data_IF_051902232872
#
_entry.id   IF_051902232872
#
_cell.length_a   1.000
_cell.length_b   1.000
_cell.length_c   1.000
_cell.angle_alpha   90.00
_cell.angle_beta   90.00
_cell.angle_gamma   90.00
#
_symmetry.space_group_name_H-M   'P 1'
#
loop_
_entity.id
_entity.type
_entity.pdbx_description
1 polymer ?
#
# COMPACT_ATOMS: atom_id res chain seq x y z
N UNK A 1 -5.47 -8.13 60.36
CA UNK A 1 -6.13 -9.03 58.72
C UNK A 1 -6.35 -8.41 57.75
N UNK A 2 -6.20 -7.00 57.58
CA UNK A 2 -6.55 -6.29 56.26
C UNK A 2 -5.29 -6.11 55.92
N UNK A 3 -4.28 -6.02 56.56
CA UNK A 3 -2.82 -5.76 55.56
C UNK A 3 -2.54 -6.51 55.05
N UNK A 4 -2.91 -8.16 55.28
CA UNK A 4 -2.19 -9.12 54.88
C UNK A 4 -3.12 -9.74 52.92
N UNK A 5 -3.77 -9.07 53.10
CA UNK A 5 -4.87 -9.14 51.15
C UNK A 5 -4.74 -8.16 51.03
N UNK A 6 -4.15 -6.87 51.25
CA UNK A 6 -3.37 -6.12 50.36
C UNK A 6 -2.11 -6.07 49.63
N UNK A 7 -1.15 -6.56 50.34
CA UNK A 7 -0.26 -7.25 50.10
C UNK A 7 -0.18 -8.46 49.30
N UNK A 8 -0.64 -9.21 49.42
CA UNK A 8 -0.54 -10.34 48.60
C UNK A 8 -2.00 -9.72 47.28
N UNK A 9 -2.70 -8.73 46.88
CA UNK A 9 -3.21 -8.32 46.08
C UNK A 9 -2.59 -7.31 45.13
N UNK A 10 -1.65 -6.67 45.79
CA UNK A 10 -0.28 -5.96 45.06
C UNK A 10 0.64 -6.97 44.73
N UNK A 11 1.08 -8.00 45.64
CA UNK A 11 2.02 -8.70 44.78
C UNK A 11 1.50 -9.59 43.68
N UNK A 12 0.23 -9.88 43.43
CA UNK A 12 -0.48 -10.77 42.62
C UNK A 12 -0.27 -9.52 41.05
N UNK A 13 -0.99 -8.78 41.71
CA UNK A 13 -0.71 -7.82 39.95
C UNK A 13 0.10 -7.40 39.93
N UNK A 14 1.67 -7.17 40.61
CA UNK A 14 3.21 -7.37 40.39
C UNK A 14 3.34 -8.40 39.73
N UNK A 15 2.92 -9.83 39.99
CA UNK A 15 3.63 -10.97 39.27
C UNK A 15 2.50 -11.27 38.09
N UNK A 16 1.57 -10.66 37.90
CA UNK A 16 0.60 -10.64 36.04
C UNK A 16 1.41 -10.00 35.35
N UNK A 17 2.14 -8.54 36.22
CA UNK A 17 2.72 -7.35 35.38
C UNK A 17 3.89 -8.07 35.05
N UNK A 18 5.24 -8.58 35.84
CA UNK A 18 6.02 -9.24 35.67
C UNK A 18 5.91 -10.70 34.52
N UNK A 19 4.92 -10.81 34.54
CA UNK A 19 4.63 -12.33 33.60
C UNK A 19 4.63 -11.42 32.17
N UNK A 20 3.34 -10.70 32.02
CA UNK A 20 3.81 -9.86 30.72
C UNK A 20 4.99 -9.25 30.49
N UNK A 21 5.87 -8.62 30.80
CA UNK A 21 7.40 -7.98 30.82
C UNK A 21 8.08 -9.17 30.54
N UNK A 22 8.00 -10.07 31.23
CA UNK A 22 9.07 -11.17 30.86
C UNK A 22 8.78 -11.92 29.48
N UNK A 23 8.00 -11.68 28.98
CA UNK A 23 7.40 -12.11 27.27
C UNK A 23 7.96 -11.34 26.70
N UNK A 24 8.36 -10.30 26.72
CA UNK A 24 8.51 -9.20 25.59
C UNK A 24 7.62 -8.15 24.98
N UNK A 25 6.42 -9.07 25.37
CA UNK A 25 5.11 -8.41 24.82
C UNK A 25 4.69 -7.06 25.26
N UNK A 26 4.01 -5.97 24.13
CA UNK A 26 4.04 -4.55 24.66
C UNK A 26 2.21 -4.11 25.52
N UNK A 27 1.65 -5.32 25.42
CA UNK A 27 0.41 -5.34 25.75
C UNK A 27 -0.91 -4.23 25.31
N UNK A 28 -0.57 -3.78 24.54
CA UNK A 28 -1.34 -2.41 23.48
C UNK A 28 -1.56 -2.92 22.48
N UNK A 29 -1.37 -4.23 21.25
CA UNK A 29 -1.32 -5.18 20.28
C UNK A 29 -2.42 -6.31 20.24
N UNK A 30 -2.72 -6.88 19.40
CA UNK A 30 -3.02 -7.84 19.31
C UNK A 30 -1.38 -8.82 19.16
N UNK A 31 -1.74 -9.90 20.05
CA UNK A 31 -0.31 -11.01 19.86
C UNK A 31 -0.85 -12.24 19.40
N UNK A 32 -0.58 -12.29 17.81
CA UNK A 32 -0.50 -13.66 17.17
C UNK A 32 0.86 -14.96 17.96
N UNK A 33 0.02 -15.89 18.09
CA UNK A 33 0.91 -17.11 19.06
C UNK A 33 0.83 -18.46 17.42
N UNK A 34 1.97 -19.00 17.50
CA UNK A 34 2.22 -19.49 16.26
C UNK A 34 2.80 -20.89 16.61
N UNK A 35 2.61 -21.96 16.63
CA UNK A 35 3.31 -23.07 17.29
C UNK A 35 3.23 -24.45 15.93
N UNK A 36 4.85 -24.36 15.61
CA UNK A 36 5.19 -25.10 14.13
C UNK A 36 4.65 -26.70 14.75
N UNK A 37 4.42 -27.38 14.09
CA UNK A 37 5.02 -28.95 14.71
C UNK A 37 6.22 -29.64 14.92
N UNK A 38 6.13 -29.86 15.56
CA UNK A 38 7.43 -29.91 16.66
C UNK A 38 8.68 -29.42 16.72
N UNK A 39 7.76 -28.25 16.68
CA UNK A 39 8.66 -26.94 16.51
C UNK A 39 9.98 -26.88 15.53
N UNK A 40 9.40 -27.07 14.53
CA UNK A 40 10.22 -27.16 13.33
C UNK A 40 10.16 -26.06 13.06
N UNK A 41 12.02 -25.09 12.61
CA UNK A 41 12.16 -23.64 12.37
C UNK A 41 11.62 -23.71 10.99
N UNK A 42 10.91 -22.42 11.00
CA UNK A 42 10.82 -22.23 9.33
C UNK A 42 11.62 -21.52 8.19
N UNK A 43 12.73 -22.36 7.61
CA UNK A 43 13.74 -22.23 6.79
C UNK A 43 13.45 -22.17 5.33
N UNK A 44 11.92 -22.17 4.96
CA UNK A 44 11.87 -22.43 3.87
C UNK A 44 11.06 -21.56 2.95
N UNK A 45 10.83 -20.75 1.64
CA UNK A 45 10.52 -19.94 1.01
C UNK A 45 9.03 -20.90 0.31
N UNK A 46 9.55 -21.82 0.05
CA UNK A 46 8.42 -22.53 -0.84
C UNK A 46 7.78 -23.74 -0.13
N UNK A 47 8.14 -24.40 0.81
CA UNK A 47 8.26 -25.54 1.74
C UNK A 47 6.88 -24.99 2.77
N UNK A 48 5.81 -25.70 2.82
CA UNK A 48 5.15 -24.69 4.01
C UNK A 48 5.39 -26.10 5.32
N UNK A 49 5.32 -25.27 6.56
CA UNK A 49 4.94 -25.96 7.75
C UNK A 49 4.09 -26.28 8.23
N UNK A 50 3.45 -27.44 9.03
CA UNK A 50 2.22 -27.07 9.65
C UNK A 50 2.38 -26.24 11.09
N UNK A 51 1.19 -25.98 11.46
CA UNK A 51 1.41 -25.17 12.90
C UNK A 51 -0.04 -25.11 13.23
N UNK A 52 -0.02 -24.62 14.26
CA UNK A 52 -1.37 -24.22 14.99
C UNK A 52 -1.17 -22.48 15.17
N UNK A 53 -2.01 -22.01 15.56
CA UNK A 53 -2.36 -20.66 16.20
C UNK A 53 -3.28 -20.33 16.88
N UNK A 54 -3.34 -19.21 17.43
CA UNK A 54 -4.13 -18.59 18.22
C UNK A 54 -4.15 -17.07 18.25
N UNK A 55 -4.75 -16.61 18.38
CA UNK A 55 -5.09 -14.75 19.05
C UNK A 55 -5.40 -14.28 19.72
N UNK A 56 -4.61 -13.24 20.93
CA UNK A 56 -5.38 -12.73 21.64
C UNK A 56 -5.18 -11.32 21.41
N UNK A 57 -6.35 -10.40 21.36
CA UNK A 57 -6.36 -8.87 21.51
C UNK A 57 -7.16 -8.50 22.57
N UNK A 58 -5.99 -7.93 23.72
CA UNK A 58 -6.81 -7.65 25.38
C UNK A 58 -7.61 -6.65 24.96
N UNK A 59 -7.29 -5.43 24.11
CA UNK A 59 -8.38 -4.41 23.96
C UNK A 59 -9.55 -4.70 23.39
N UNK A 60 -9.93 -5.61 22.26
CA UNK A 60 -10.50 -6.05 21.75
C UNK A 60 -10.31 -7.57 21.40
N UNK A 61 -11.70 -8.15 22.76
CA UNK A 61 -11.52 -9.71 22.88
C UNK A 61 -12.45 -10.18 22.29
N UNK A 62 -13.50 -9.91 21.35
CA UNK A 62 -14.16 -9.98 20.05
C UNK A 62 -13.54 -9.95 19.15
N UNK A 63 -12.51 -9.89 19.09
CA UNK A 63 -11.31 -10.15 17.64
C UNK A 63 -10.20 -11.56 18.19
N UNK A 64 -10.13 -11.87 19.16
CA UNK A 64 -9.92 -13.52 19.45
C UNK A 64 -10.00 -14.27 18.42
N UNK A 65 -8.99 -15.29 18.19
CA UNK A 65 -9.43 -16.80 17.56
C UNK A 65 -8.35 -17.89 18.32
N UNK A 66 -9.44 -18.73 18.35
CA UNK A 66 -9.14 -19.79 19.31
C UNK A 66 -8.04 -19.19 20.91
N UNK A 67 -7.88 -20.57 21.32
CA UNK A 67 -7.32 -20.09 22.46
C UNK A 67 -5.51 -21.14 22.77
N UNK A 68 -5.29 -21.06 23.69
CA UNK A 68 -3.79 -21.95 24.03
C UNK A 68 -4.00 -23.19 24.09
N UNK A 69 -5.90 -23.46 24.47
CA UNK A 69 -5.77 -24.84 24.82
C UNK A 69 -6.79 -25.69 23.42
N UNK A 70 -7.39 -24.36 22.96
CA UNK A 70 -7.81 -24.94 21.42
C UNK A 70 -7.57 -24.00 20.55
N UNK A 71 -6.41 -24.35 19.86
CA UNK A 71 -5.59 -23.59 18.62
C UNK A 71 -6.18 -24.15 16.68
N UNK A 72 -6.55 -22.76 16.42
CA UNK A 72 -7.07 -23.30 14.90
C UNK A 72 -5.31 -23.47 14.44
N UNK A 73 -5.68 -24.16 12.89
CA UNK A 73 -4.90 -24.72 11.85
C UNK A 73 -4.34 -24.01 11.01
N UNK A 74 -2.88 -23.83 10.82
CA UNK A 74 -2.27 -23.14 9.74
C UNK A 74 -0.88 -23.57 8.93
N UNK A 75 -0.50 -23.63 7.84
CA UNK A 75 0.50 -23.82 7.15
C UNK A 75 1.57 -22.44 7.58
N UNK A 76 2.76 -22.58 7.74
CA UNK A 76 3.65 -21.46 7.40
C UNK A 76 5.00 -21.18 6.71
N UNK A 77 5.29 -20.90 6.12
CA UNK A 77 6.53 -20.72 5.43
C UNK A 77 6.93 -19.16 5.06
N UNK A 78 8.54 -18.97 5.14
CA UNK A 78 9.11 -17.89 4.75
C UNK A 78 8.25 -16.85 3.35
N UNK A 79 9.14 -15.97 3.18
CA UNK A 79 8.53 -14.95 1.83
C UNK A 79 9.60 -14.01 1.74
N UNK A 80 9.47 -13.24 0.77
CA UNK A 80 10.45 -11.97 0.45
C UNK A 80 11.79 -12.32 -0.42
N UNK A 81 12.21 -11.35 -0.80
CA UNK A 81 13.68 -11.01 -1.37
C UNK A 81 15.09 -11.22 -0.87
N UNK A 82 14.79 -9.87 -0.79
CA UNK A 82 15.73 -9.20 0.28
C UNK A 82 15.78 -8.90 1.53
N UNK A 83 14.17 -9.35 1.79
CA UNK A 83 14.13 -9.28 3.29
C UNK A 83 13.49 -10.55 4.22
N UNK A 84 13.75 -11.74 2.99
CA UNK A 84 14.37 -12.69 3.70
C UNK A 84 15.99 -13.15 4.39
N UNK A 85 17.00 -12.38 4.07
CA UNK A 85 17.85 -12.41 4.30
C UNK A 85 18.53 -11.29 5.72
N UNK A 86 17.19 -10.74 6.10
CA UNK A 86 17.46 -10.23 7.15
C UNK A 86 17.13 -11.24 8.60
N UNK A 87 17.73 -10.78 9.75
CA UNK A 87 17.72 -11.98 11.28
C UNK A 87 16.36 -12.41 11.34
N UNK A 88 15.77 -10.94 11.30
CA UNK A 88 14.08 -11.26 11.54
C UNK A 88 13.33 -11.44 9.97
N UNK A 89 12.45 -12.38 9.98
CA UNK A 89 11.95 -13.12 8.78
C UNK A 89 10.57 -12.42 9.04
N UNK A 90 10.27 -12.39 7.50
CA UNK A 90 8.94 -12.38 6.92
C UNK A 90 8.35 -13.25 7.21
N UNK A 91 7.06 -13.84 6.78
CA UNK A 91 6.65 -15.18 6.77
C UNK A 91 4.81 -14.90 5.59
N UNK A 92 4.91 -15.94 4.96
CA UNK A 92 3.20 -16.71 4.46
C UNK A 92 2.61 -17.15 5.15
N UNK A 93 1.70 -17.18 5.78
CA UNK A 93 0.57 -17.89 6.36
C UNK A 93 -0.59 -18.78 5.89
N UNK A 94 -0.99 -19.55 6.04
CA UNK A 94 -2.15 -20.01 5.57
C UNK A 94 -3.03 -20.95 6.19
N UNK A 95 -4.15 -20.43 6.52
CA UNK A 95 -4.84 -20.88 7.62
C UNK A 95 -6.05 -22.23 7.19
N UNK A 96 -6.09 -22.87 7.89
CA UNK A 96 -7.13 -24.23 7.26
C UNK A 96 -8.56 -23.73 6.81
N UNK A 97 -8.95 -22.59 7.64
CA UNK A 97 -10.55 -21.99 7.11
C UNK A 97 -10.43 -20.62 6.33
N UNK A 98 -11.23 -19.98 5.87
CA UNK A 98 -11.53 -18.54 5.54
C UNK A 98 -11.79 -17.97 6.73
N UNK A 99 -10.93 -17.50 7.50
CA UNK A 99 -11.23 -16.57 8.73
C UNK A 99 -10.96 -14.57 8.66
N UNK A 100 -11.59 -14.39 9.28
CA UNK A 100 -11.00 -12.81 9.58
C UNK A 100 -10.33 -12.82 10.47
N UNK A 101 -8.98 -12.06 10.54
CA UNK A 101 -8.38 -11.26 11.33
C UNK A 101 -8.18 -10.06 11.41
N UNK A 102 -8.21 -9.56 12.85
CA UNK A 102 -8.58 -8.40 13.46
C UNK A 102 -9.36 -7.47 12.21
N UNK A 103 -10.60 -7.93 11.66
CA UNK A 103 -11.72 -7.11 11.42
C UNK A 103 -11.48 -7.21 9.74
N UNK A 104 -10.23 -7.53 9.38
CA UNK A 104 -10.21 -7.74 7.66
C UNK A 104 -10.84 -8.53 7.12
N UNK A 105 -11.19 -8.37 5.99
CA UNK A 105 -11.98 -9.72 5.07
C UNK A 105 -11.51 -11.05 5.11
N UNK A 106 -12.26 -12.08 4.97
CA UNK A 106 -12.15 -13.34 5.55
C UNK A 106 -11.36 -14.04 4.24
N UNK A 107 -9.93 -14.59 4.72
CA UNK A 107 -9.36 -15.35 3.61
C UNK A 107 -8.64 -16.14 4.64
N UNK A 108 -8.24 -17.24 3.33
CA UNK A 108 -7.18 -17.86 4.07
C UNK A 108 -5.52 -17.56 3.95
N UNK A 109 -4.73 -16.53 3.12
CA UNK A 109 -4.06 -16.38 2.71
C UNK A 109 -3.27 -14.71 3.19
N UNK A 110 -2.47 -15.33 4.58
CA UNK A 110 -2.33 -13.83 5.04
C UNK A 110 -0.18 -13.62 4.65
N UNK A 111 0.00 -12.59 5.18
CA UNK A 111 1.39 -12.40 4.94
C UNK A 111 2.14 -11.37 6.68
N UNK A 112 3.19 -12.13 7.22
CA UNK A 112 3.28 -10.98 8.62
C UNK A 112 4.70 -10.32 7.55
N UNK A 113 4.61 -9.03 7.44
CA UNK A 113 5.66 -8.07 7.06
C UNK A 113 6.57 -8.07 8.02
N UNK A 114 7.52 -7.30 7.65
CA UNK A 114 8.12 -6.50 8.41
C UNK A 114 7.84 -5.01 8.55
N UNK A 115 7.43 -4.46 10.08
CA UNK A 115 6.73 -3.66 10.82
C UNK A 115 7.35 -2.28 9.71
N UNK A 116 6.45 -0.97 8.73
CA UNK A 116 7.14 -0.16 8.02
C UNK A 116 5.67 0.80 8.13
N UNK A 117 5.83 1.87 8.67
CA UNK A 117 4.87 2.82 8.87
C UNK A 117 4.52 3.16 7.37
N UNK A 118 5.30 3.25 5.97
CA UNK A 118 5.10 3.68 4.85
C UNK A 118 4.00 2.32 4.09
N UNK A 119 3.96 1.64 4.46
CA UNK A 119 3.40 0.17 4.24
C UNK A 119 1.90 0.75 4.56
N UNK A 120 1.43 0.98 6.03
CA UNK A 120 0.55 1.70 6.14
C UNK A 120 0.11 2.51 6.07
N UNK A 121 0.63 3.82 5.34
CA UNK A 121 0.10 4.97 5.03
C UNK A 121 -0.19 4.54 3.68
N UNK A 122 1.20 4.30 2.77
CA UNK A 122 0.69 3.75 1.44
C UNK A 122 -0.56 3.10 1.12
N UNK A 123 -0.51 2.05 1.81
CA UNK A 123 -2.07 1.10 1.50
C UNK A 123 -3.45 2.38 1.54
N UNK A 124 -2.93 2.90 2.71
CA UNK A 124 -4.07 4.03 2.98
C UNK A 124 -4.57 4.69 1.70
N UNK A 125 -3.57 5.13 1.71
CA UNK A 125 -3.64 6.16 0.19
C UNK A 125 -4.05 5.54 -1.11
N UNK A 126 -3.70 4.15 -1.08
CA UNK A 126 -4.41 3.33 -2.58
C UNK A 126 -5.59 3.66 -1.97
N UNK A 127 -6.32 3.17 -0.92
CA UNK A 127 -7.61 3.24 -0.32
C UNK A 127 -8.74 4.37 -1.32
N UNK A 128 -7.63 5.51 -0.41
CA UNK A 128 -8.00 7.26 -0.43
C UNK A 128 -8.77 7.47 -2.01
N UNK A 129 -7.39 7.15 -2.92
CA UNK A 129 -7.14 7.78 -4.01
C UNK A 129 -8.19 6.14 -5.40
N UNK A 130 -8.89 5.64 -4.60
CA UNK A 130 -9.69 4.81 -5.17
C UNK A 130 -9.32 3.75 -6.36
N UNK A 131 -8.50 2.84 -5.59
CA UNK A 131 -7.49 1.59 -6.18
C UNK A 131 -8.78 0.43 -6.57
N UNK A 132 -9.01 -0.21 -7.12
CA UNK A 132 -10.18 -0.94 -7.53
C UNK A 132 -9.76 -2.22 -6.15
N UNK A 133 -8.90 -2.28 -5.53
CA UNK A 133 -8.25 -3.04 -4.46
C UNK A 133 -7.15 -2.69 -3.83
N UNK A 134 -6.94 -2.84 -2.25
CA UNK A 134 -5.50 -2.55 -1.61
C UNK A 134 -5.79 -3.54 -0.34
N UNK A 135 -4.57 -3.79 -0.56
CA UNK A 135 -4.55 -4.70 0.67
C UNK A 135 -4.73 -4.24 1.90
N UNK A 136 -5.21 -4.72 2.49
CA UNK A 136 -5.38 -4.26 4.41
C UNK A 136 -3.95 -4.62 5.29
N UNK A 137 -3.92 -4.04 6.03
CA UNK A 137 -2.43 -4.27 7.05
C UNK A 137 -2.80 -3.80 8.42
N UNK A 138 -3.15 -4.68 9.46
CA UNK A 138 -2.36 -4.14 10.86
C UNK A 138 -1.35 -4.61 11.50
N UNK A 139 -1.07 -3.65 12.56
CA UNK A 139 -0.07 -4.01 13.42
C UNK A 139 -0.50 -5.43 14.27
N UNK A 140 0.22 -6.25 14.28
CA UNK A 140 0.75 -7.58 14.97
C UNK A 140 1.62 -8.13 15.61
N UNK A 141 2.02 -8.35 17.06
CA UNK A 141 2.94 -8.64 18.06
C UNK A 141 2.97 -10.51 17.54
N UNK A 142 3.99 -11.28 17.05
CA UNK A 142 3.96 -12.14 16.75
C UNK A 142 4.80 -12.67 18.23
N UNK A 143 4.29 -14.07 18.77
CA UNK A 143 5.43 -15.27 19.28
C UNK A 143 5.35 -16.75 18.77
N UNK A 144 6.20 -17.12 17.89
CA UNK A 144 6.92 -18.10 17.27
C UNK A 144 7.66 -19.54 17.92
N UNK A 145 6.41 -20.48 18.18
CA UNK A 145 7.43 -21.85 19.18
C UNK A 145 7.69 -21.40 20.26
N UNK A 146 6.88 -20.22 21.22
CA UNK A 146 7.39 -19.86 22.41
C UNK A 146 8.59 -18.63 22.52
N UNK A 147 8.70 -18.28 21.23
CA UNK A 147 9.96 -17.44 21.10
C UNK A 147 9.13 -15.97 20.25
N UNK A 148 9.23 -14.59 21.30
CA UNK A 148 8.75 -13.71 21.01
C UNK A 148 9.67 -13.04 19.87
N UNK A 149 8.92 -12.85 18.46
CA UNK A 149 9.82 -12.62 16.85
C UNK A 149 9.23 -11.23 16.83
N UNK A 150 8.67 -10.22 17.69
CA UNK A 150 8.47 -9.17 17.40
C UNK A 150 7.28 -8.95 16.79
N UNK A 151 7.42 -7.48 16.34
CA UNK A 151 6.56 -6.37 15.52
C UNK A 151 6.35 -6.74 14.33
N UNK A 152 5.07 -7.19 14.04
CA UNK A 152 4.92 -7.15 12.21
C UNK A 152 3.60 -6.45 11.55
N UNK A 153 3.05 -6.70 10.48
CA UNK A 153 2.30 -6.29 9.76
C UNK A 153 1.53 -7.41 9.35
N UNK A 154 0.65 -7.61 10.04
CA UNK A 154 -0.35 -8.54 9.46
C UNK A 154 -1.54 -8.13 7.97
N UNK A 155 -0.65 -8.60 7.09
CA UNK A 155 -1.33 -8.07 5.62
C UNK A 155 -2.08 -9.15 4.93
N UNK A 156 -2.96 -8.85 4.14
CA UNK A 156 -3.74 -9.19 2.45
C UNK A 156 -2.73 -9.51 1.83
N UNK A 157 -2.57 -10.92 1.31
CA UNK A 157 -2.21 -11.10 0.03
C UNK A 157 -2.70 -10.86 -1.04
N UNK A 158 -2.01 -10.29 -2.01
CA UNK A 158 -2.63 -9.90 -3.47
C UNK A 158 -2.80 -11.68 -3.94
N UNK A 159 -3.91 -11.71 -4.25
CA UNK A 159 -4.70 -12.69 -5.14
C UNK A 159 -5.84 -12.03 -5.79
N UNK A 160 -6.32 -13.16 -7.33
CA UNK A 160 -8.06 -13.11 -7.12
C UNK A 160 -8.82 -13.72 -6.50
N UNK A 161 -9.95 -13.32 -5.89
CA UNK A 161 -11.48 -13.84 -5.23
C UNK A 161 -11.88 -12.79 -4.66
N UNK A 162 -13.06 -12.93 -4.49
CA UNK A 162 -14.35 -12.35 -4.05
C UNK A 162 -13.70 -10.89 -2.63
N UNK A 163 -13.18 -11.90 -1.67
CA UNK A 163 -12.75 -10.58 -0.45
C UNK A 163 -11.03 -10.25 -0.75
N UNK A 164 -10.45 -10.40 -2.21
CA UNK A 164 -9.63 -9.50 -2.54
C UNK A 164 -9.52 -9.33 -3.97
N UNK A 165 -9.02 -9.12 -4.77
CA UNK A 165 -9.06 -8.60 -5.97
C UNK A 165 -10.16 -9.40 -6.60
N UNK A 166 -11.27 -8.44 -6.87
CA UNK A 166 -12.13 -9.09 -7.26
C UNK A 166 -12.83 -9.20 -8.52
N UNK A 167 -11.71 -9.97 -9.62
CA UNK A 167 -11.95 -10.27 -10.94
C UNK A 167 -12.11 -11.79 -11.53
N UNK A 168 -12.66 -12.25 -12.32
CA UNK A 168 -12.74 -13.29 -12.52
C UNK A 168 -11.21 -14.20 -12.83
N UNK A 169 -11.19 -15.18 -12.03
CA UNK A 169 -9.76 -16.27 -11.78
C UNK A 169 -10.28 -17.27 -13.07
N UNK A 170 -8.90 -17.35 -13.85
CA UNK A 170 -8.98 -18.76 -14.83
C UNK A 170 -8.85 -19.98 -14.28
N UNK A 171 -10.15 -20.67 -14.82
CA UNK A 171 -10.64 -22.08 -14.73
C UNK A 171 -8.73 -23.06 -14.68
N UNK A 172 -8.37 -23.58 -13.69
CA UNK A 172 -7.50 -24.80 -13.49
C UNK A 172 -7.30 -25.45 -15.11
N UNK A 173 -8.58 -25.68 -15.75
CA UNK A 173 -8.54 -26.74 -17.18
C UNK A 173 -8.62 -25.99 -17.99
N UNK A 174 -8.48 -24.71 -17.88
CA UNK A 174 -8.35 -23.31 -19.42
C UNK A 174 -7.17 -24.02 -20.30
N UNK A 175 -6.10 -25.01 -19.66
CA UNK A 175 -4.58 -24.89 -19.82
C UNK A 175 -4.46 -25.40 -21.88
N UNK A 176 -5.84 -25.64 -21.95
CA UNK A 176 -5.60 -25.97 -23.85
C UNK A 176 -6.13 -24.82 -24.47
N UNK A 177 -6.03 -23.61 -24.02
CA UNK A 177 -5.92 -22.60 -24.90
C UNK A 177 -7.52 -22.16 -25.82
N UNK A 178 -8.39 -22.47 -24.67
CA UNK A 178 -9.76 -22.24 -24.93
C UNK A 178 -9.83 -20.75 -24.35
N UNK A 179 -10.63 -20.10 -25.68
CA UNK A 179 -10.67 -18.30 -25.26
C UNK A 179 -9.78 -17.81 -24.34
N UNK A 180 -9.10 -16.86 -24.67
CA UNK A 180 -8.24 -16.03 -23.88
C UNK A 180 -8.37 -15.16 -22.77
N UNK A 181 -10.24 -14.75 -23.38
CA UNK A 181 -10.09 -13.53 -22.31
C UNK A 181 -10.53 -14.28 -20.81
N UNK A 182 -9.65 -14.18 -19.79
CA UNK A 182 -9.65 -14.70 -18.58
C UNK A 182 -9.00 -13.55 -17.28
N UNK A 183 -9.45 -14.01 -16.54
CA UNK A 183 -8.86 -12.63 -15.88
C UNK A 183 -7.25 -12.73 -15.80
N UNK A 184 -6.55 -12.23 -15.51
CA UNK A 184 -4.91 -11.95 -15.14
C UNK A 184 -4.72 -11.07 -14.01
N UNK A 185 -3.73 -11.76 -13.38
CA UNK A 185 -2.97 -10.96 -12.49
C UNK A 185 -1.78 -10.98 -12.69
N UNK A 186 -0.66 -9.94 -13.17
CA UNK A 186 0.72 -9.97 -13.14
C UNK A 186 1.23 -8.66 -12.69
N UNK A 187 2.54 -9.31 -12.70
CA UNK A 187 3.72 -8.19 -11.89
C UNK A 187 4.59 -8.10 -13.09
N UNK A 188 4.85 -6.81 -13.20
CA UNK A 188 6.43 -6.05 -13.58
C UNK A 188 7.24 -6.34 -12.51
N UNK A 189 8.90 -7.28 -12.36
CA UNK A 189 9.43 -8.06 -11.38
C UNK A 189 10.86 -7.01 -11.94
N UNK A 190 11.75 -6.82 -11.41
CA UNK A 190 13.39 -7.04 -11.27
C UNK A 190 13.77 -7.94 -11.18
N UNK A 191 13.40 -9.16 -10.61
CA UNK A 191 14.16 -10.25 -9.98
C UNK A 191 13.53 -11.37 -11.09
N UNK A 192 14.59 -12.54 -11.37
CA UNK A 192 14.43 -13.06 -12.39
C UNK A 192 13.24 -14.57 -11.21
N UNK A 193 12.12 -14.93 -11.99
CA UNK A 193 11.57 -15.30 -12.00
C UNK A 193 10.91 -17.01 -13.02
N UNK A 194 10.69 -18.24 -12.17
CA UNK A 194 10.45 -19.20 -13.42
C UNK A 194 9.30 -18.99 -14.55
N UNK A 195 8.22 -18.17 -13.74
CA UNK A 195 7.03 -17.81 -14.70
C UNK A 195 6.96 -16.61 -14.87
N UNK A 196 7.56 -16.42 -15.76
CA UNK A 196 7.85 -14.76 -16.41
C UNK A 196 7.65 -15.09 -17.95
N UNK A 197 7.41 -14.35 -18.72
CA UNK A 197 7.73 -13.73 -20.03
C UNK A 197 8.71 -12.72 -19.73
N UNK A 198 9.75 -12.15 -21.08
CA UNK A 198 10.64 -11.27 -21.23
C UNK A 198 10.29 -10.55 -22.21
N UNK A 199 10.36 -9.09 -21.99
CA UNK A 199 10.48 -8.50 -23.36
C UNK A 199 11.88 -7.85 -23.66
N UNK A 200 12.25 -7.81 -24.34
CA UNK A 200 13.66 -7.39 -24.67
C UNK A 200 13.89 -6.52 -25.26
N UNK A 201 12.71 -5.74 -25.35
CA UNK A 201 12.26 -4.42 -26.01
C UNK A 201 12.11 -2.66 -25.45
N UNK A 202 12.76 -1.99 -26.21
CA UNK A 202 12.78 -0.30 -26.16
C UNK A 202 13.74 0.01 -24.74
N UNK A 203 13.83 -0.61 -23.44
CA UNK A 203 15.33 0.04 -22.53
C UNK A 203 15.83 -1.24 -22.99
N UNK A 204 16.98 -0.32 -21.57
CA UNK A 204 18.30 -1.33 -21.45
C UNK A 204 18.51 -2.41 -20.89
N UNK A 205 17.34 -2.66 -20.15
CA UNK A 205 16.94 -3.98 -19.56
C UNK A 205 15.85 -4.87 -19.53
N UNK A 206 15.32 -4.52 -20.91
CA UNK A 206 13.77 -5.12 -20.98
C UNK A 206 12.57 -5.37 -19.72
N UNK A 207 11.58 -5.40 -20.62
CA UNK A 207 10.61 -5.52 -19.02
C UNK A 207 10.37 -7.42 -19.07
N UNK A 208 10.34 -7.67 -17.52
CA UNK A 208 9.89 -8.72 -16.76
C UNK A 208 8.61 -8.83 -16.27
N UNK A 209 7.49 -9.98 -16.97
CA UNK A 209 6.89 -10.06 -16.33
C UNK A 209 6.14 -11.28 -15.96
N UNK A 210 6.36 -11.52 -14.94
CA UNK A 210 5.39 -12.46 -13.60
C UNK A 210 4.41 -12.57 -13.44
N UNK A 211 3.75 -13.89 -14.08
CA UNK A 211 2.23 -14.25 -13.93
C UNK A 211 2.00 -14.88 -12.46
N UNK A 212 0.71 -14.34 -11.96
CA UNK A 212 0.81 -15.38 -10.71
C UNK A 212 -0.37 -15.59 -10.60
N UNK A 213 -2.04 -15.20 -11.44
CA UNK A 213 -2.95 -15.54 -11.86
C UNK A 213 -3.15 -15.80 -13.83
N UNK A 214 -3.26 -16.67 -14.09
CA UNK A 214 -2.72 -18.22 -13.77
C UNK A 214 -1.63 -18.46 -13.52
N UNK A 215 -1.12 -19.32 -12.66
CA UNK A 215 0.35 -19.39 -12.06
C UNK A 215 1.41 -20.51 -12.91
N UNK A 216 0.68 -20.74 -13.46
CA UNK A 216 1.03 -21.79 -15.24
C UNK A 216 0.30 -21.38 -16.12
N UNK A 217 0.98 -21.34 -17.45
CA UNK A 217 0.50 -20.85 -18.50
C UNK A 217 0.54 -22.40 -19.83
N UNK A 218 -0.30 -22.39 -20.82
CA UNK A 218 -0.25 -23.33 -21.68
C UNK A 218 0.74 -22.24 -22.77
N UNK A 219 1.35 -22.45 -23.67
CA UNK A 219 1.90 -22.15 -24.92
C UNK A 219 0.94 -20.84 -25.89
N UNK A 220 -0.23 -21.30 -25.86
CA UNK A 220 -0.91 -20.39 -26.29
C UNK A 220 -1.11 -19.47 -25.50
N UNK A 221 -1.19 -19.38 -24.40
CA UNK A 221 -1.76 -18.59 -23.08
C UNK A 221 -0.54 -17.39 -22.83
N UNK A 222 0.81 -17.66 -22.75
CA UNK A 222 1.86 -17.29 -23.09
C UNK A 222 2.60 -16.67 -24.43
N UNK A 223 2.15 -17.14 -25.46
CA UNK A 223 2.02 -16.59 -27.04
C UNK A 223 1.26 -15.00 -26.58
N UNK A 224 -0.12 -15.18 -26.27
CA UNK A 224 -1.07 -14.59 -26.22
C UNK A 224 -0.41 -13.11 -24.94
N UNK A 225 0.00 -13.14 -24.05
CA UNK A 225 0.00 -12.55 -22.60
C UNK A 225 1.51 -11.87 -23.56
N UNK A 226 2.64 -12.86 -24.17
CA UNK A 226 3.43 -11.53 -24.57
C UNK A 226 3.28 -10.89 -25.81
N UNK A 227 2.14 -10.98 -26.48
CA UNK A 227 1.78 -10.38 -27.78
C UNK A 227 1.39 -9.41 -27.35
N UNK A 228 0.27 -9.24 -26.12
CA UNK A 228 -0.31 -8.30 -25.42
C UNK A 228 0.37 -6.92 -24.67
N UNK A 229 1.53 -7.62 -24.00
CA UNK A 229 2.54 -7.02 -23.78
C UNK A 229 3.64 -6.12 -24.46
N UNK A 230 3.76 -6.45 -25.68
CA UNK A 230 4.47 -6.21 -26.70
C UNK A 230 3.20 -5.32 -27.32
N UNK A 231 2.26 -5.25 -27.65
CA UNK A 231 1.19 -3.87 -28.22
C UNK A 231 1.04 -3.19 -27.31
N UNK A 232 1.27 -3.07 -26.01
CA UNK A 232 1.25 -1.99 -24.48
C UNK A 232 2.55 -1.34 -24.99
N UNK A 233 3.71 -1.85 -25.42
CA UNK A 233 5.05 -1.54 -25.49
C UNK A 233 4.77 -0.58 -26.66
N UNK A 234 4.63 -1.08 -27.95
CA UNK A 234 4.36 -0.60 -29.38
C UNK A 234 3.76 0.99 -29.41
N UNK A 235 2.42 0.77 -28.36
CA UNK A 235 1.72 1.78 -28.54
C UNK A 235 1.85 2.84 -27.49
N UNK A 236 2.68 2.66 -26.54
CA UNK A 236 3.49 3.82 -25.67
C UNK A 236 4.55 4.30 -26.07
N UNK A 237 5.54 3.48 -26.83
CA UNK A 237 6.96 4.07 -27.25
C UNK A 237 6.87 4.28 -28.31
N UNK A 238 6.59 3.67 -29.32
CA UNK A 238 6.07 3.77 -31.13
C UNK A 238 5.09 4.79 -31.34
N UNK A 239 3.89 4.72 -30.96
CA UNK A 239 2.42 5.18 -31.66
C UNK A 239 1.36 5.90 -30.30
N UNK A 240 2.28 6.82 -29.88
CA UNK A 240 1.30 7.38 -28.85
C UNK A 240 0.30 8.02 -28.87
N UNK A 241 0.46 8.62 -30.74
CA UNK A 241 -0.67 9.21 -31.19
C UNK A 241 -1.92 8.54 -32.08
N UNK A 242 -2.26 7.07 -31.99
CA UNK A 242 -2.95 6.47 -32.38
C UNK A 242 -4.08 6.11 -31.45
N UNK A 243 -3.87 6.62 -30.07
CA UNK A 243 -4.86 6.40 -29.10
C UNK A 243 -5.09 5.09 -28.99
N UNK A 244 -4.08 4.02 -29.43
CA UNK A 244 -4.14 2.41 -28.79
C UNK A 244 -3.53 1.63 -27.43
N UNK A 245 -3.04 3.10 -26.96
CA UNK A 245 -2.48 2.67 -25.83
C UNK A 245 -3.79 2.78 -24.71
N UNK A 246 -4.45 3.77 -24.75
CA UNK A 246 -5.17 4.06 -23.74
C UNK A 246 -6.61 2.98 -23.94
N UNK A 247 -6.36 2.46 -25.21
CA UNK A 247 -7.32 0.96 -25.01
C UNK A 247 -6.81 -0.42 -24.41
N UNK A 248 -6.10 -0.29 -24.22
CA UNK A 248 -5.08 -1.30 -23.67
C UNK A 248 -4.90 -1.37 -22.26
N UNK A 249 -4.85 0.19 -21.51
CA UNK A 249 -4.63 0.34 -20.50
C UNK A 249 -5.65 1.49 -19.06
N UNK A 250 -5.97 0.90 -18.53
CA UNK A 250 -6.93 2.12 -17.72
C UNK A 250 -6.20 3.05 -17.38
N UNK A 251 -6.35 4.11 -18.19
CA UNK A 251 -5.84 5.51 -17.55
C UNK A 251 -6.00 6.29 -17.13
N UNK A 252 -6.85 6.04 -15.92
CA UNK A 252 -7.16 6.94 -14.85
C UNK A 252 -6.85 5.57 -13.73
N UNK A 253 -6.76 4.79 -13.75
CA UNK A 253 -5.61 3.85 -12.82
C UNK A 253 -4.67 3.91 -12.94
N UNK A 254 -4.02 4.20 -14.02
CA UNK A 254 -2.74 4.34 -13.89
C UNK A 254 -1.97 5.59 -13.69
N UNK A 255 -3.06 6.66 -13.78
CA UNK A 255 -2.94 8.18 -13.18
C UNK A 255 -2.65 7.94 -11.75
N UNK A 256 -4.19 7.09 -10.91
CA UNK A 256 -3.96 7.23 -9.71
C UNK A 256 -2.93 6.55 -8.93
N UNK A 257 -2.09 5.04 -9.44
CA UNK A 257 -1.02 4.37 -9.52
C UNK A 257 0.02 5.46 -9.75
N UNK A 258 -0.07 6.33 -10.30
CA UNK A 258 1.50 6.99 -10.78
C UNK A 258 1.33 8.14 -9.23
N UNK A 259 0.51 9.03 -9.47
CA UNK A 259 0.23 9.95 -7.92
C UNK A 259 0.97 9.04 -6.74
N UNK A 260 0.20 8.18 -6.67
CA UNK A 260 0.22 6.85 -5.11
C UNK A 260 2.06 6.48 -5.01
N UNK A 261 2.77 6.64 -6.11
CA UNK A 261 4.36 6.33 -6.26
C UNK A 261 5.25 7.29 -6.41
N UNK A 262 4.48 8.82 -6.87
CA UNK A 262 5.13 9.67 -6.94
C UNK A 262 5.23 10.62 -4.95
N UNK A 263 4.08 10.35 -4.80
CA UNK A 263 3.77 11.19 -3.44
C UNK A 263 4.11 10.10 -2.59
N UNK A 264 4.36 8.77 -2.45
CA UNK A 264 5.27 8.02 -1.38
C UNK A 264 6.78 7.80 -1.86
N UNK A 265 7.24 8.39 -2.65
CA UNK A 265 8.88 8.86 -3.21
C UNK A 265 9.16 6.98 -3.50
N UNK A 266 8.10 6.25 -4.02
CA UNK A 266 8.14 4.99 -4.29
C UNK A 266 9.37 4.78 -5.28
N UNK A 267 10.77 3.97 -5.26
CA UNK A 267 11.72 3.94 -5.86
C UNK A 267 10.97 2.80 -6.53
N UNK A 268 10.79 1.90 -5.93
CA UNK A 268 10.44 0.18 -7.14
C UNK A 268 9.43 0.64 -8.38
N UNK A 269 8.30 1.44 -8.19
CA UNK A 269 6.64 1.56 -8.19
C UNK A 269 6.62 0.79 -9.61
N UNK A 270 7.42 1.48 -10.54
CA UNK A 270 7.27 1.12 -11.98
C UNK A 270 8.41 -0.15 -12.70
N UNK A 271 8.96 -1.16 -11.72
CA UNK A 271 9.91 -1.82 -12.16
C UNK A 271 10.20 -3.12 -11.73
N UNK A 272 9.59 -2.87 -10.47
CA UNK A 272 9.35 -4.37 -9.29
C UNK A 272 8.05 -4.14 -8.43
N UNK A 273 7.42 -5.15 -8.00
CA UNK A 273 6.69 -4.76 -7.37
C UNK A 273 4.83 -4.51 -8.00
N UNK A 274 5.26 -3.82 -9.47
CA UNK A 274 4.39 -3.20 -10.05
C UNK A 274 3.63 -4.01 -10.64
N UNK A 275 2.22 -4.50 -9.73
CA UNK A 275 1.16 -5.32 -10.03
C UNK A 275 0.53 -4.78 -11.67
N UNK A 276 -0.30 -5.65 -12.30
CA UNK A 276 -1.06 -5.30 -13.07
C UNK A 276 -2.27 -6.56 -13.30
N UNK A 277 -3.62 -6.18 -13.68
CA UNK A 277 -4.71 -7.15 -13.74
C UNK A 277 -5.37 -6.72 -14.67
N UNK A 278 -5.90 -7.90 -15.52
CA UNK A 278 -7.09 -7.09 -16.52
C UNK A 278 -8.28 -8.85 -16.31
N UNK A 279 -9.44 -8.07 -16.43
CA UNK A 279 -10.79 -9.05 -16.00
C UNK A 279 -10.89 -9.67 -17.71
N UNK A 280 -12.18 -10.30 -17.27
CA UNK A 280 -12.47 -10.82 -18.97
C UNK A 280 -13.25 -10.53 -19.46
N UNK A 281 -13.81 -9.55 -19.68
CA UNK A 281 -14.90 -8.64 -20.69
C UNK A 281 -13.83 -8.33 -22.04
N UNK A 282 -14.58 -8.60 -22.76
CA UNK A 282 -13.60 -8.25 -24.24
C UNK A 282 -13.19 -6.97 -24.74
N UNK A 283 -13.59 -5.71 -23.83
CA UNK A 283 -13.16 -4.28 -24.31
C UNK A 283 -12.39 -4.23 -22.57
N UNK A 284 -12.30 -5.32 -21.49
CA UNK A 284 -11.42 -4.75 -20.64
C UNK A 284 -9.83 -4.76 -20.55
N UNK A 285 -9.60 -3.52 -19.99
CA UNK A 285 -8.20 -3.04 -19.83
C UNK A 285 -7.24 -3.30 -19.19
N UNK A 286 -6.03 -3.16 -19.11
CA UNK A 286 -4.91 -3.43 -18.13
C UNK A 286 -5.18 -2.67 -16.99
N UNK A 287 -5.35 -2.73 -15.80
CA UNK A 287 -5.41 -1.63 -14.50
C UNK A 287 -4.68 -1.72 -13.96
N UNK A 288 -3.54 -1.04 -13.50
CA UNK A 288 -2.46 -0.66 -13.06
C UNK A 288 -3.16 -0.87 -10.75
N UNK A 289 -2.26 -1.75 -10.45
CA UNK A 289 -2.67 -2.32 -9.00
C UNK A 289 -3.08 -3.79 -8.95
N UNK A 290 -3.15 -4.28 -7.75
CA UNK A 290 -2.63 -3.89 -6.80
C UNK A 290 -1.81 -3.46 -5.97
N UNK A 291 -1.25 -2.38 -5.47
CA UNK A 291 -0.29 -2.03 -4.44
C UNK A 291 0.15 -2.91 -3.61
N UNK A 292 1.72 -3.23 -3.63
CA UNK A 292 2.64 -3.70 -3.01
C UNK A 292 4.01 -3.42 -2.73
N UNK A 293 4.51 -3.44 -1.55
CA UNK A 293 6.03 -2.77 -1.36
C UNK A 293 6.22 -1.55 -1.40
N UNK A 294 5.35 -0.95 -0.56
CA UNK A 294 5.74 0.63 -0.62
C UNK A 294 6.05 0.81 0.85
N UNK A 295 7.36 0.08 1.21
CA UNK A 295 7.88 0.44 2.26
C UNK A 295 9.66 1.00 2.05
N UNK A 296 9.76 1.64 0.93
CA UNK A 296 10.52 2.52 0.14
C UNK A 296 10.85 4.22 0.48
N UNK A 297 11.80 4.81 0.23
CA UNK A 297 12.36 6.04 0.32
C UNK A 297 11.72 6.85 1.22
N UNK A 298 11.60 7.76 1.92
CA UNK A 298 11.16 8.55 2.94
C UNK A 298 11.72 9.98 2.35
N UNK A 299 12.23 10.14 1.86
CA UNK A 299 12.80 11.33 1.07
C UNK A 299 11.50 12.51 0.66
N UNK A 300 12.32 13.66 1.73
CA UNK A 300 11.27 14.50 0.72
C UNK A 300 11.40 14.63 -0.82
N UNK A 301 10.34 14.54 -1.73
CA UNK A 301 10.39 14.95 -3.08
C UNK A 301 11.42 15.86 -3.78
N UNK A 302 12.18 16.04 -4.63
CA UNK A 302 12.88 16.96 -5.33
C UNK A 302 12.45 16.93 -7.02
N UNK A 303 12.28 15.54 -7.64
CA UNK A 303 11.99 15.81 -8.65
C UNK A 303 11.04 14.04 -9.07
N UNK A 304 10.64 13.47 -9.99
CA UNK A 304 9.78 12.56 -10.37
C UNK A 304 10.62 11.19 -10.03
N UNK A 305 10.08 9.93 -10.06
CA UNK A 305 10.88 9.31 -9.73
C UNK A 305 11.70 7.90 -10.95
N UNK A 306 11.43 9.14 -11.93
CA UNK A 306 12.65 8.28 -13.16
C UNK A 306 13.99 8.49 -12.56
N UNK A 307 14.19 9.24 -11.33
CA UNK A 307 15.81 9.17 -10.97
C UNK A 307 16.45 8.20 -10.45
N UNK A 308 15.28 7.11 -10.73
CA UNK A 308 15.74 5.98 -9.74
C UNK A 308 16.79 5.33 -11.11
N UNK A 309 16.47 5.68 -12.27
CA UNK A 309 17.75 5.27 -13.76
C UNK A 309 19.05 5.74 -12.85
N UNK A 310 18.98 6.72 -12.38
CA UNK A 310 20.84 7.16 -12.05
C UNK A 310 21.12 6.35 -10.81
N UNK A 311 20.19 5.36 -9.98
CA UNK A 311 20.69 4.90 -8.48
C UNK A 311 21.02 3.39 -9.01
N UNK A 312 20.32 2.82 -10.04
CA UNK A 312 20.38 1.52 -9.76
C UNK A 312 20.71 1.00 -11.44
N UNK A 313 20.55 1.98 -12.43
CA UNK A 313 20.24 1.93 -13.70
C UNK A 313 19.09 1.45 -14.15
N UNK A 314 18.07 1.39 -13.69
CA UNK A 314 16.70 0.59 -13.88
C UNK A 314 16.21 1.94 -14.66
N UNK A 315 15.26 1.73 -15.41
CA UNK A 315 14.30 2.92 -15.98
C UNK A 315 12.81 2.43 -15.26
N UNK A 316 12.18 3.17 -15.21
CA UNK A 316 11.02 3.11 -14.43
C UNK A 316 9.50 2.74 -16.11
N UNK A 317 9.78 1.73 -16.29
CA UNK A 317 8.63 0.98 -17.59
C UNK A 317 7.11 2.26 -17.31
N UNK A 318 7.47 2.75 -19.08
CA UNK A 318 6.29 3.13 -19.66
C UNK A 318 5.68 5.48 -19.06
N UNK A 319 6.23 5.19 -17.89
CA UNK A 319 5.84 6.23 -17.20
C UNK A 319 6.33 7.52 -17.62
N UNK A 320 7.79 7.50 -17.79
CA UNK A 320 8.71 8.43 -18.91
C UNK A 320 7.86 9.23 -20.33
N UNK A 321 7.03 7.91 -20.73
CA UNK A 321 6.32 8.66 -22.11
C UNK A 321 5.09 9.16 -22.03
N UNK A 322 4.28 8.08 -20.80
CA UNK A 322 3.00 8.26 -20.86
C UNK A 322 2.94 9.86 -20.28
N UNK A 323 4.06 10.37 -19.33
CA UNK A 323 3.38 11.97 -19.06
C UNK A 323 3.92 12.56 -20.55
N UNK A 324 4.21 12.67 -21.81
CA UNK A 324 4.52 13.43 -22.34
C UNK A 324 3.40 13.28 -23.05
N UNK A 325 2.41 12.41 -23.01
CA UNK A 325 0.85 12.02 -23.55
C UNK A 325 -0.22 12.96 -22.42
N UNK A 326 -0.83 13.88 -23.51
CA UNK A 326 -2.36 14.83 -22.64
C UNK A 326 -3.36 14.35 -21.93
N UNK A 327 -3.53 13.16 -22.62
CA UNK A 327 -4.72 12.39 -22.13
C UNK A 327 -4.39 11.71 -20.63
N UNK A 328 -3.14 11.21 -20.78
CA UNK A 328 -2.60 10.70 -19.44
C UNK A 328 -2.40 12.00 -18.09
N UNK A 329 -2.06 13.21 -18.52
CA UNK A 329 -1.56 14.61 -17.95
C UNK A 329 -3.16 14.86 -17.20
N UNK A 330 -3.55 14.75 -18.64
CA UNK A 330 -5.40 15.34 -18.20
C UNK A 330 -6.11 13.96 -16.71
N UNK A 331 -5.78 13.08 -16.84
CA UNK A 331 -6.54 11.76 -15.84
C UNK A 331 -5.54 12.19 -14.74
N UNK A 332 -4.41 12.31 -14.80
CA UNK A 332 -3.63 12.55 -12.89
C UNK A 332 -3.80 13.92 -12.69
N UNK A 333 -4.47 14.91 -13.49
CA UNK A 333 -4.79 16.49 -12.59
C UNK A 333 -6.03 15.83 -12.01
N UNK A 334 -7.07 15.54 -13.13
CA UNK A 334 -7.99 15.11 -12.62
C UNK A 334 -8.34 14.22 -11.11
N UNK A 335 -7.48 12.86 -11.31
CA UNK A 335 -7.31 12.19 -10.00
C UNK A 335 -7.07 13.07 -8.46
N UNK A 336 -6.03 13.87 -9.19
CA UNK A 336 -5.21 14.68 -8.10
C UNK A 336 -6.60 15.87 -7.52
N UNK A 337 -6.94 16.17 -8.58
CA UNK A 337 -8.11 17.43 -7.81
C UNK A 337 -9.34 16.89 -6.90
N UNK A 338 -9.61 15.46 -7.11
CA UNK A 338 -10.46 14.58 -6.35
C UNK A 338 -9.64 14.47 -4.78
N UNK A 339 -8.52 14.53 -4.46
CA UNK A 339 -7.93 13.86 -3.90
C UNK A 339 -7.45 15.20 -2.85
N UNK A 340 -6.83 16.03 -3.47
CA UNK A 340 -6.03 17.27 -2.74
C UNK A 340 -7.06 18.32 -3.18
N UNK A 341 -7.12 19.53 -1.73
CA UNK A 341 -6.82 18.94 -0.72
C UNK A 341 -7.32 18.33 0.43
N UNK A 342 -8.72 17.68 -0.02
CA UNK A 342 -9.82 17.20 1.15
C UNK A 342 -9.24 16.40 1.63
N UNK A 343 -8.59 14.81 1.11
CA UNK A 343 -8.27 13.82 1.39
C UNK A 343 -6.75 14.10 2.43
N UNK A 344 -6.42 14.91 2.38
CA UNK A 344 -4.92 14.92 3.28
C UNK A 344 -5.49 14.80 5.15
N UNK A 345 -5.93 15.37 5.66
CA UNK A 345 -6.52 15.26 6.65
C UNK A 345 -6.76 14.34 7.30
N UNK A 346 -8.13 13.86 6.61
CA UNK A 346 -8.48 12.04 7.15
C UNK A 346 -6.89 11.57 6.80
N UNK A 347 -6.08 11.22 5.77
CA UNK A 347 -5.36 10.90 5.74
C UNK A 347 -4.44 10.46 6.85
N UNK A 348 -3.62 11.63 7.04
CA UNK A 348 -2.87 12.14 8.38
C UNK A 348 -3.54 11.55 9.71
N UNK A 349 -4.97 12.03 10.05
CA UNK A 349 -5.26 11.07 11.50
C UNK A 349 -5.24 9.74 11.26
N UNK A 350 -5.38 8.83 9.84
CA UNK A 350 -5.52 7.40 10.12
C UNK A 350 -4.22 7.09 10.18
N UNK A 351 -3.06 7.52 9.94
CA UNK A 351 -1.81 7.12 10.16
C UNK A 351 -1.54 7.09 11.55
N UNK A 352 -2.32 8.12 12.38
CA UNK A 352 -1.26 8.38 13.84
C UNK A 352 -2.57 7.56 14.52
N UNK A 353 -4.10 7.12 14.10
CA UNK A 353 -4.92 6.31 14.59
C UNK A 353 -4.25 5.18 15.08
N UNK A 354 -3.57 4.37 13.75
CA UNK A 354 -2.89 2.75 13.28
C UNK A 354 -1.42 2.58 13.19
N UNK A 355 -0.90 3.86 14.10
CA UNK A 355 0.71 3.74 14.35
C UNK A 355 0.77 4.35 15.56
N UNK A 356 0.31 5.17 16.30
CA UNK A 356 0.83 5.68 17.41
C UNK A 356 1.05 4.87 18.62
N UNK A 357 -0.11 3.91 18.42
CA UNK A 357 0.06 3.34 19.98
C UNK A 357 0.80 1.34 19.61
N UNK A 358 1.52 1.34 18.92
CA UNK A 358 2.43 0.77 18.85
C UNK A 358 3.80 1.15 18.94
N UNK A 359 3.88 1.89 20.05
CA UNK A 359 5.39 2.81 20.11
C UNK A 359 6.41 1.60 21.56
N UNK A 360 5.43 0.66 22.53
CA UNK A 360 5.76 -0.34 23.11
C UNK A 360 6.53 -1.35 22.20
N UNK A 361 5.07 -1.62 21.82
CA UNK A 361 6.10 -3.19 20.82
C UNK A 361 7.17 -3.06 19.54
N UNK A 362 7.12 -1.49 19.25
CA UNK A 362 8.49 -1.27 18.52
C UNK A 362 9.57 -0.85 19.30
N UNK A 363 9.68 -0.50 20.32
CA UNK A 363 10.88 -0.85 21.49
C UNK A 363 11.51 -2.14 21.60
N UNK A 364 10.18 -3.00 22.04
CA UNK A 364 10.32 -4.52 22.14
C UNK A 364 10.83 -5.10 20.78
N UNK A 365 10.56 -5.23 19.80
CA UNK A 365 10.95 -5.53 18.47
C UNK A 365 12.87 -4.85 18.63
N UNK A 366 12.77 -3.86 18.57
CA UNK A 366 14.59 -3.15 18.57
C UNK A 366 15.08 -3.64 19.58
N UNK A 367 14.54 -4.21 20.74
CA UNK A 367 15.57 -4.87 21.92
C UNK A 367 16.09 -6.48 21.24
N UNK A 368 14.48 -7.11 20.73
CA UNK A 368 14.93 -8.42 20.38
C UNK A 368 15.31 -8.52 19.14
N UNK A 369 15.93 -7.48 18.06
CA UNK A 369 16.98 -7.61 17.38
C UNK A 369 18.04 -7.07 17.31
N UNK A 370 18.70 -6.84 18.33
CA UNK A 370 19.24 -5.71 18.85
C UNK A 370 19.65 -3.85 18.08
N UNK A 371 18.49 -3.86 17.29
CA UNK A 371 18.75 -2.25 16.79
C UNK A 371 19.07 -1.41 17.41
N UNK A 372 19.97 -0.55 16.49
CA UNK A 372 20.11 0.68 17.50
C UNK A 372 19.19 1.92 17.26
N UNK A 373 18.08 1.94 16.28
CA UNK A 373 17.28 2.82 16.11
C UNK A 373 16.65 2.85 17.32
N UNK A 374 16.79 4.59 18.62
CA UNK A 374 15.81 4.55 19.98
C UNK A 374 14.70 5.46 19.16
N UNK A 375 14.60 6.13 18.21
CA UNK A 375 13.41 6.85 17.67
C UNK A 375 12.32 6.40 18.22
N UNK A 376 11.62 7.10 19.30
CA UNK A 376 9.90 6.75 19.08
C UNK A 376 9.03 6.81 17.83
N UNK A 377 7.90 5.99 18.30
CA UNK A 377 7.12 5.98 17.51
C UNK A 377 6.32 7.10 16.64
N UNK A 378 6.35 7.97 18.05
CA UNK A 378 5.67 9.74 17.78
C UNK A 378 6.83 10.08 16.79
N UNK A 379 7.57 10.19 16.86
CA UNK A 379 8.83 10.99 15.97
C UNK A 379 9.05 10.39 15.01
N UNK A 380 8.99 9.16 14.57
CA UNK A 380 9.05 8.30 13.18
C UNK A 380 7.39 8.50 12.68
N UNK A 381 6.12 8.41 12.92
CA UNK A 381 4.83 8.89 12.51
C UNK A 381 5.12 10.66 12.15
N UNK A 382 5.69 11.53 12.67
CA UNK A 382 5.82 12.97 13.10
C UNK A 382 6.54 12.94 11.78
N UNK A 383 7.77 12.23 11.38
CA UNK A 383 8.72 12.62 10.36
C UNK A 383 8.16 12.32 9.36
N UNK A 384 7.47 11.25 9.39
CA UNK A 384 6.77 10.16 7.65
C UNK A 384 5.73 11.22 7.47
N UNK A 385 4.78 12.08 8.32
CA UNK A 385 3.79 12.81 8.18
C UNK A 385 4.29 14.05 7.70
N UNK A 386 5.05 15.26 7.85
CA UNK A 386 6.05 15.58 7.16
C UNK A 386 6.60 15.82 5.79
N UNK A 387 7.31 14.41 5.86
CA UNK A 387 7.58 14.22 4.67
C UNK A 387 6.31 13.66 3.55
N UNK A 388 5.43 13.35 3.91
CA UNK A 388 4.59 13.47 3.02
C UNK A 388 3.77 14.62 2.30
N UNK A 389 3.70 15.04 3.61
CA UNK A 389 2.89 16.64 3.33
C UNK A 389 3.81 17.98 2.52
N UNK A 390 5.49 17.17 2.67
CA UNK A 390 6.11 17.75 1.65
C UNK A 390 5.98 17.84 0.14
N UNK A 391 5.96 16.37 0.12
CA UNK A 391 5.89 15.72 -1.37
C UNK A 391 4.48 15.83 -1.99
N UNK A 392 3.17 15.92 -1.16
CA UNK A 392 1.73 16.24 -1.32
C UNK A 392 2.22 17.73 -2.08
N UNK A 393 2.79 19.06 -1.30
CA UNK A 393 3.07 20.64 -1.66
C UNK A 393 3.58 20.49 -3.60
N UNK A 394 4.82 19.44 -3.05
CA UNK A 394 5.84 19.51 -3.95
C UNK A 394 5.16 18.98 -5.56
N UNK A 395 4.38 17.94 -5.56
CA UNK A 395 3.65 17.09 -6.62
C UNK A 395 2.57 18.29 -7.08
N UNK A 396 1.66 18.67 -6.14
CA UNK A 396 0.70 20.01 -6.37
C UNK A 396 1.25 21.59 -6.84
N UNK A 397 2.32 21.49 -7.22
CA UNK A 397 3.66 22.58 -7.87
C UNK A 397 3.71 21.91 -9.00
N UNK A 398 4.11 20.75 -9.40
CA UNK A 398 4.85 19.76 -10.35
C UNK A 398 4.04 18.98 -10.55
N UNK A 399 2.55 19.17 -11.36
CA UNK A 399 1.53 18.73 -11.90
C UNK A 399 2.10 18.27 -13.45
N UNK A 400 1.71 17.01 -13.92
CA UNK A 400 2.54 16.84 -15.28
C UNK A 400 1.59 17.71 -16.00
N UNK A 401 2.45 17.93 -16.76
CA UNK A 401 1.68 18.38 -18.57
C UNK A 401 2.52 18.00 -19.64
N UNK A 402 1.83 17.54 -21.01
CA UNK A 402 2.83 17.63 -21.69
C UNK A 402 3.19 18.27 -22.31
N UNK A 403 4.44 18.28 -22.81
CA UNK A 403 5.33 19.04 -23.24
C UNK A 403 4.93 19.11 -25.11
N UNK A 404 4.39 20.26 -25.90
CA UNK A 404 3.75 21.01 -26.68
C UNK A 404 2.37 21.64 -26.39
N UNK A 405 1.98 21.24 -25.30
CA UNK A 405 0.33 22.35 -24.73
C UNK A 405 1.16 23.02 -24.16
N UNK A 406 2.20 23.92 -24.40
CA UNK A 406 2.33 25.51 -24.24
C UNK A 406 1.36 26.23 -24.32
N UNK A 407 0.92 26.47 -23.85
CA UNK A 407 -0.02 27.45 -23.71
C UNK A 407 -0.71 28.16 -24.78
N UNK A 408 -2.03 27.67 -25.37
CA UNK A 408 -3.18 29.06 -25.97
C UNK A 408 -3.34 29.64 -24.60
N UNK A 409 -2.26 29.77 -23.78
CA UNK A 409 -3.17 30.99 -22.60
C UNK A 409 -3.40 32.53 -23.21
N UNK A 410 -4.81 31.46 -23.74
CA UNK A 410 -5.78 33.09 -24.12
C UNK A 410 -5.59 33.82 -22.62
N UNK A 411 -4.93 35.19 -22.48
CA UNK A 411 -4.98 36.08 -21.84
C UNK A 411 -6.24 36.58 -21.51
N UNK A 412 -7.52 35.42 -21.08
CA UNK A 412 -8.46 36.18 -20.31
C UNK A 412 -8.00 35.87 -18.96
N UNK A 413 -8.45 37.58 -18.21
CA UNK A 413 -7.81 37.77 -17.21
C UNK A 413 -8.95 36.51 -16.30
N UNK A 414 -8.11 35.94 -15.15
CA UNK A 414 -8.51 35.15 -14.43
C UNK A 414 -9.63 36.15 -13.42
N UNK A 415 -10.98 35.52 -13.88
CA UNK A 415 -11.79 36.56 -12.37
C UNK A 415 -12.38 35.52 -12.16
N UNK A 416 -12.28 35.87 -10.65
CA UNK A 416 -13.18 35.29 -9.34
C UNK A 416 -14.62 34.68 -9.79
N UNK A 417 -15.25 33.39 -9.94
CA UNK A 417 -15.87 33.34 -10.15
C UNK A 417 -16.69 33.28 -8.81
N UNK A 418 -16.27 32.39 -7.50
CA UNK A 418 -16.93 32.08 -6.26
C UNK A 418 -16.00 31.48 -5.09
N UNK A 419 -16.53 32.23 -3.84
CA UNK A 419 -15.63 32.12 -2.93
C UNK A 419 -16.18 30.78 -1.56
N UNK A 420 -15.82 30.17 -1.10
CA UNK A 420 -16.66 29.51 0.11
C UNK A 420 -15.24 29.29 0.97
N UNK A 421 -16.20 29.11 2.30
CA UNK A 421 -15.16 28.88 2.96
C UNK A 421 -15.83 27.51 4.21
N UNK A 422 -14.27 27.28 4.18
CA UNK A 422 -14.51 25.46 5.06
C UNK A 422 -13.51 25.77 6.45
N UNK A 423 -14.77 24.87 7.38
CA UNK A 423 -14.18 24.87 8.37
C UNK A 423 -13.33 23.58 9.19
N UNK A 424 -12.80 23.41 10.16
CA UNK A 424 -11.84 22.20 10.11
C UNK A 424 -12.90 20.86 10.35
N UNK A 425 -13.85 21.06 10.55
CA UNK A 425 -14.68 19.95 10.60
C UNK A 425 -15.62 19.90 8.99
N UNK A 426 -15.12 20.40 7.80
CA UNK A 426 -15.37 20.60 6.13
C UNK A 426 -16.32 20.71 5.95
N UNK A 427 -17.38 21.64 6.80
CA UNK A 427 -18.13 22.39 6.43
C UNK A 427 -18.16 23.36 5.70
N UNK A 428 -18.77 23.57 4.85
CA UNK A 428 -18.84 24.76 3.65
C UNK A 428 -19.33 26.12 4.01
N UNK A 429 -19.00 27.22 3.88
CA UNK A 429 -20.52 28.49 3.90
C UNK A 429 -19.50 29.47 2.87
N UNK A 430 -20.57 30.47 2.49
CA UNK A 430 -20.32 31.47 1.86
C UNK A 430 -19.80 32.76 2.87
N UNK A 431 -19.72 32.84 4.12
CA UNK A 431 -18.99 33.53 5.06
C UNK A 431 -17.73 33.05 5.76
N UNK A 432 -16.68 33.01 6.41
CA UNK A 432 -15.92 32.93 7.01
C UNK A 432 -16.74 32.54 8.38
N UNK A 433 -16.04 31.08 8.95
CA UNK A 433 -16.47 30.45 10.32
C UNK A 433 -15.51 31.14 11.44
N UNK A 434 -15.85 31.24 12.44
CA UNK A 434 -15.08 31.94 13.60
C UNK A 434 -14.04 30.42 13.91
N UNK A 435 -12.67 31.13 13.92
CA UNK A 435 -11.32 30.52 13.80
C UNK A 435 -10.89 29.83 12.79
N UNK A 436 -10.09 28.91 12.45
CA UNK A 436 -9.20 29.14 11.24
C UNK A 436 -10.05 28.46 9.98
N UNK A 437 -10.17 28.87 9.15
CA UNK A 437 -10.88 28.66 7.76
C UNK A 437 -10.09 28.24 6.39
N UNK A 438 -10.36 27.27 5.59
CA UNK A 438 -9.64 27.45 4.26
C UNK A 438 -10.57 27.82 3.26
N UNK A 439 -10.39 28.83 2.57
CA UNK A 439 -11.05 30.03 1.80
C UNK A 439 -10.75 29.36 0.49
N UNK A 440 -11.71 28.22 -0.08
CA UNK A 440 -11.82 27.94 -1.52
C UNK A 440 -12.34 29.14 -2.61
N UNK A 441 -11.22 29.91 -3.42
CA UNK A 441 -11.98 30.82 -4.39
C UNK A 441 -11.35 29.65 -5.91
N UNK A 442 -12.80 30.15 -6.71
CA UNK A 442 -13.03 29.06 -8.02
C UNK A 442 -13.27 30.35 -8.59
N UNK A 443 -12.56 30.00 -10.23
CA UNK A 443 -12.29 31.39 -11.52
C UNK A 443 -12.77 30.56 -12.69
N UNK A 444 -13.25 31.14 -13.14
CA UNK A 444 -14.01 31.32 -14.47
C UNK A 444 -13.07 30.22 -15.65
N UNK A 445 -12.11 29.94 -15.57
CA UNK A 445 -11.60 29.05 -16.20
C UNK A 445 -11.30 27.81 -15.29
N UNK A 446 -12.07 27.35 -14.67
CA UNK A 446 -12.19 26.34 -13.50
C UNK A 446 -11.34 26.08 -12.83
N UNK A 447 -10.44 26.55 -12.59
CA UNK A 447 -9.11 26.86 -12.03
C UNK A 447 -9.57 26.99 -10.42
N UNK A 448 -8.93 26.85 -9.15
CA UNK A 448 -9.12 27.55 -7.85
C UNK A 448 -7.62 27.19 -6.82
N UNK A 449 -8.66 28.47 -5.91
CA UNK A 449 -6.92 28.50 -4.83
C UNK A 449 -7.72 28.17 -3.68
N UNK A 450 -6.99 27.19 -2.70
CA UNK A 450 -6.95 27.35 -1.54
C UNK A 450 -6.52 27.79 -0.57
N UNK A 451 -6.69 28.89 0.48
CA UNK A 451 -5.84 29.80 1.60
C UNK A 451 -6.26 29.21 2.82
N UNK A 452 -5.69 29.08 3.71
CA UNK A 452 -6.06 29.38 5.01
C UNK A 452 -5.19 30.71 5.88
N UNK A 453 -6.85 30.77 6.27
CA UNK A 453 -7.06 32.15 6.51
C UNK A 453 -7.80 31.95 8.44
N UNK A 454 -6.95 32.88 9.08
CA UNK A 454 -6.85 33.07 10.32
C UNK A 454 -8.41 33.68 10.51
N UNK A 455 -8.52 33.47 12.08
CA UNK A 455 -9.87 33.93 12.43
C UNK A 455 -9.97 36.06 12.25
N UNK A 456 -10.97 36.06 11.77
CA UNK A 456 -11.19 37.48 10.94
C UNK A 456 -11.22 38.03 12.27
N UNK A 457 -11.07 38.89 12.83
CA UNK A 457 -11.22 40.06 14.21
C UNK A 457 -12.22 41.09 13.59
N UNK A 458 -13.51 40.70 13.59
CA UNK A 458 -14.89 41.92 13.04
C UNK A 458 -14.73 42.86 14.19
N UNK A 459 -13.95 43.41 14.92
CA UNK A 459 -13.26 44.22 15.85
C UNK A 459 -12.83 45.96 15.02
N UNK A 460 -12.94 46.11 13.85
CA UNK A 460 -12.48 47.32 12.93
C UNK A 460 -13.35 47.32 11.61
N UNK A 461 -14.29 48.14 12.17
CA UNK A 461 -14.97 48.77 10.70
C UNK A 461 -16.08 49.50 11.68
#
# INVERSE_FOLDING_TARGET
MKGNLLFRTLVTICLWLSVLIAAGQSGTLPVMYIETQNHQAVTSKTVYVPATYYMVDNLNPDMNIGSKDSPEQLEIRGRGNSSWRDAKKPYKIKLANNTSLLGMKKNRHWALLHFHESTVAGLQFGNIMGMDWTPSTKPVEVVLNGDYVGLYLLTETIRIGKNRLNIYEQPNWNKDGGTIPYGWLVEVDNYYETNQIYLPENDQWGIRITYHSPDSLSSAQKNWLTDEFKAINTAIYDDKTSGEWERLIDVDAMARYFIIQEVLDNSDGFHGSFYLHKDWEDDARWVAGPLWDLNCNQRQKTDYTFRMKTSYGFTPHWIGELMKDGDFCDAVKNAWNQFYPVQVQPWMEYIDENLLHCGEALYQDNIRWNRSNTESIADRVERRKSSLIANLEWFDKHLPHAAGLDHVTGSGEKNMVNVKYFNLAGMSSDKPWNGVNIMLTTYNDGSFDAIKVGPINYSSF
#
